data_IF_454990295358
#
_entry.id   IF_454990295358
#
_cell.length_a   1.000
_cell.length_b   1.000
_cell.length_c   1.000
_cell.angle_alpha   90.00
_cell.angle_beta   90.00
_cell.angle_gamma   90.00
#
_symmetry.space_group_name_H-M   'P 1'
#
loop_
_entity.id
_entity.type
_entity.pdbx_description
1 polymer ?
#
# COMPACT_ATOMS: atom_id res chain seq x y z
N UNK A 1 9.29 13.81 4.98
CA UNK A 1 8.13 13.48 4.14
C UNK A 1 7.81 14.22 2.86
N UNK A 2 8.38 15.21 1.86
CA UNK A 2 8.68 16.51 1.06
C UNK A 2 9.53 15.46 -0.11
N UNK A 3 10.39 15.59 0.62
CA UNK A 3 11.75 14.54 -0.66
C UNK A 3 11.30 12.91 -1.00
N UNK A 4 10.75 11.96 -0.26
CA UNK A 4 9.41 11.13 -0.94
C UNK A 4 8.98 11.54 -1.74
N UNK A 5 7.95 12.35 -1.41
CA UNK A 5 6.75 12.64 -2.34
C UNK A 5 7.52 13.23 -3.45
N UNK A 6 8.75 14.35 -3.37
CA UNK A 6 9.50 14.62 -5.08
C UNK A 6 9.63 13.58 -5.72
N UNK A 7 10.26 12.68 -4.79
CA UNK A 7 11.04 11.53 -5.52
C UNK A 7 9.81 10.38 -6.14
N UNK A 8 8.42 10.24 -5.31
CA UNK A 8 7.62 9.47 -5.78
C UNK A 8 6.84 10.54 -7.29
N UNK A 9 7.25 11.52 -7.15
CA UNK A 9 6.59 12.49 -8.86
C UNK A 9 7.72 11.99 -9.88
N UNK A 10 8.97 11.55 -9.48
CA UNK A 10 10.24 11.51 -10.80
C UNK A 10 9.44 9.78 -11.11
N UNK A 11 9.29 9.19 -9.91
CA UNK A 11 9.33 7.97 -10.32
C UNK A 11 8.08 7.47 -11.06
N UNK A 12 7.09 7.98 -10.76
CA UNK A 12 5.76 8.00 -11.84
C UNK A 12 5.78 8.62 -12.92
N UNK A 13 6.60 9.87 -13.31
CA UNK A 13 7.13 10.25 -14.55
C UNK A 13 7.65 9.34 -15.11
N UNK A 14 8.44 9.08 -14.79
CA UNK A 14 9.55 7.76 -15.45
C UNK A 14 8.59 7.06 -16.44
N UNK A 15 7.89 6.27 -15.01
CA UNK A 15 7.00 4.91 -15.48
C UNK A 15 5.91 5.41 -16.41
N UNK A 16 5.51 6.43 -16.49
CA UNK A 16 4.53 6.83 -17.20
C UNK A 16 5.40 7.30 -18.67
N UNK A 17 6.29 7.84 -18.79
CA UNK A 17 7.22 8.02 -19.92
C UNK A 17 7.23 6.67 -21.09
N UNK A 18 7.29 4.94 -19.70
CA UNK A 18 7.32 3.90 -20.49
C UNK A 18 5.70 3.08 -20.89
N UNK A 19 5.23 3.11 -20.10
CA UNK A 19 4.03 2.88 -20.02
C UNK A 19 2.86 4.10 -19.74
N UNK A 20 1.95 4.30 -20.71
CA UNK A 20 1.07 5.32 -20.56
C UNK A 20 -0.20 5.28 -19.60
N UNK A 21 -0.80 6.02 -18.76
CA UNK A 21 -1.70 5.95 -18.07
C UNK A 21 -2.55 5.18 -18.86
N UNK A 22 -3.03 5.53 -19.85
CA UNK A 22 -4.32 5.05 -20.69
C UNK A 22 -4.09 3.36 -20.90
N UNK A 23 -2.70 2.94 -21.12
CA UNK A 23 -2.40 1.46 -21.21
C UNK A 23 -2.60 1.04 -19.77
N UNK A 24 -1.78 1.41 -18.87
CA UNK A 24 -1.52 0.76 -17.74
C UNK A 24 -3.25 0.45 -16.96
N UNK A 25 -4.39 1.62 -16.99
CA UNK A 25 -5.33 1.40 -16.91
C UNK A 25 -6.40 0.57 -17.44
N UNK A 26 -6.01 0.53 -19.08
CA UNK A 26 -6.36 -0.71 -19.89
C UNK A 26 -6.35 -1.88 -19.03
N UNK A 27 -4.70 -2.32 -18.93
CA UNK A 27 -4.62 -3.32 -18.14
C UNK A 27 -4.82 -3.97 -16.54
N UNK A 28 -5.21 -3.26 -16.14
CA UNK A 28 -5.44 -3.01 -14.40
C UNK A 28 -7.25 -3.25 -14.62
N UNK A 29 -7.76 -2.87 -15.79
CA UNK A 29 -9.50 -3.06 -15.80
C UNK A 29 -9.91 -4.71 -16.50
N UNK A 30 -8.70 -4.62 -17.19
CA UNK A 30 -9.28 -6.29 -17.38
C UNK A 30 -9.09 -7.83 -16.67
N UNK A 31 -8.51 -7.23 -15.24
CA UNK A 31 -8.01 -8.27 -14.05
C UNK A 31 -9.73 -8.70 -13.80
N UNK A 32 -9.51 -9.99 -13.80
CA UNK A 32 -11.43 -10.77 -13.02
C UNK A 32 -10.54 -10.88 -12.07
N UNK A 33 -9.41 -11.18 -11.27
CA UNK A 33 -9.06 -11.44 -10.14
C UNK A 33 -10.33 -10.77 -8.73
N UNK A 34 -11.04 -11.03 -8.11
CA UNK A 34 -11.30 -10.61 -7.09
C UNK A 34 -10.64 -10.26 -5.81
N UNK A 35 -10.43 -8.58 -5.41
CA UNK A 35 -9.69 -8.43 -3.97
C UNK A 35 -10.03 -9.48 -3.24
N UNK A 36 -9.29 -9.96 -1.84
CA UNK A 36 -9.63 -10.37 -0.93
C UNK A 36 -9.71 -9.38 0.09
N UNK A 37 -11.14 -9.04 0.27
CA UNK A 37 -11.31 -7.75 2.03
C UNK A 37 -10.55 -7.92 3.17
N UNK A 38 -10.09 -6.41 2.52
CA UNK A 38 -9.23 -6.39 4.04
C UNK A 38 -9.90 -6.14 5.16
N UNK A 39 -10.66 -5.16 5.05
CA UNK A 39 -11.53 -4.76 6.20
C UNK A 39 -12.42 -6.28 6.81
N UNK A 40 -12.76 -7.48 5.75
CA UNK A 40 -13.97 -8.34 6.46
C UNK A 40 -12.56 -9.41 6.96
N UNK A 41 -11.25 -9.15 6.71
CA UNK A 41 -10.43 -10.40 6.69
C UNK A 41 -9.94 -9.74 8.70
N UNK A 42 -9.59 -8.81 9.02
CA UNK A 42 -9.44 -7.89 9.89
C UNK A 42 -10.51 -8.14 11.25
N UNK A 43 -11.98 -8.50 10.31
CA UNK A 43 -13.35 -8.25 11.82
C UNK A 43 -13.47 -9.74 11.27
N UNK A 44 -12.74 -10.42 10.86
CA UNK A 44 -13.19 -12.17 11.23
C UNK A 44 -11.69 -12.81 12.02
N UNK A 45 -10.80 -11.81 12.09
CA UNK A 45 -9.31 -12.08 12.73
C UNK A 45 -9.66 -12.13 13.99
N UNK A 46 -9.07 -13.00 15.22
CA UNK A 46 -9.37 -13.17 16.74
C UNK A 46 -7.88 -12.19 16.76
N UNK A 47 -7.24 -11.63 15.50
CA UNK A 47 -6.07 -11.09 16.63
C UNK A 47 -5.79 -9.49 15.89
N UNK A 48 -6.40 -9.44 14.03
CA UNK A 48 -6.75 -8.21 13.67
C UNK A 48 -5.09 -8.04 13.31
N UNK A 49 -4.03 -8.69 12.94
CA UNK A 49 -2.65 -8.45 12.81
C UNK A 49 -2.61 -8.12 11.51
N UNK A 50 -1.80 -7.13 11.42
CA UNK A 50 -1.39 -6.68 9.93
C UNK A 50 0.19 -7.03 9.90
N UNK A 51 0.47 -8.69 9.53
CA UNK A 51 2.25 -8.05 9.25
C UNK A 51 3.06 -7.52 8.43
N UNK A 52 3.77 -7.02 8.57
CA UNK A 52 4.52 -6.22 7.18
C UNK A 52 6.23 -6.86 7.52
N UNK A 53 6.69 -7.20 6.07
CA UNK A 53 7.18 -7.75 5.15
C UNK A 53 8.10 -6.27 4.80
N UNK A 54 9.43 -6.24 5.09
CA UNK A 54 10.31 -4.97 4.87
C UNK A 54 11.59 -5.22 4.48
N UNK A 55 12.68 -4.73 3.60
CA UNK A 55 14.19 -4.78 3.95
C UNK A 55 14.45 -4.10 4.49
N UNK A 56 14.64 -2.73 4.94
CA UNK A 56 15.28 -1.81 5.42
C UNK A 56 14.38 -0.34 6.26
N UNK A 57 14.46 0.33 6.54
CA UNK A 57 13.75 1.31 6.89
C UNK A 57 15.12 2.48 7.35
N UNK A 58 14.33 3.97 6.98
CA UNK A 58 15.06 5.49 7.26
C UNK A 58 15.87 4.92 8.66
N UNK A 59 15.21 4.77 9.83
CA UNK A 59 15.49 4.81 11.08
C UNK A 59 16.36 3.49 11.42
N UNK A 60 16.47 2.49 10.83
CA UNK A 60 17.39 0.91 11.29
C UNK A 60 18.43 0.84 10.16
N UNK A 61 18.20 1.59 8.84
CA UNK A 61 18.89 0.09 7.58
C UNK A 61 18.45 -0.55 7.56
N UNK A 62 19.50 -1.14 6.79
CA UNK A 62 19.07 -2.65 6.45
C UNK A 62 18.42 -3.39 7.15
N UNK A 63 16.95 -4.54 7.22
CA UNK A 63 17.27 -5.29 8.35
C UNK A 63 17.30 -6.73 7.79
N UNK A 64 17.13 -7.27 6.84
CA UNK A 64 17.37 -7.97 5.88
C UNK A 64 17.80 -7.75 4.43
N UNK A 65 18.45 -7.83 3.81
CA UNK A 65 18.58 -7.34 2.06
C UNK A 65 18.40 -8.28 1.04
N UNK A 66 18.69 -9.73 1.44
CA UNK A 66 18.26 -10.67 0.52
C UNK A 66 17.19 -11.46 1.80
N UNK A 67 15.88 -10.88 1.15
CA UNK A 67 14.83 -11.46 2.47
C UNK A 67 13.67 -12.16 1.06
N UNK A 68 13.49 -13.27 1.20
CA UNK A 68 12.61 -14.12 0.66
C UNK A 68 11.18 -13.42 0.68
N UNK A 69 10.51 -12.85 0.22
CA UNK A 69 9.45 -12.28 0.12
C UNK A 69 8.12 -13.28 0.32
N UNK A 70 7.97 -14.27 -0.43
CA UNK A 70 7.09 -15.44 -0.57
C UNK A 70 6.92 -16.37 0.84
N UNK A 71 8.44 -16.79 1.18
CA UNK A 71 8.84 -17.32 2.13
C UNK A 71 8.52 -17.21 3.56
N UNK A 72 8.94 -15.56 3.44
CA UNK A 72 8.56 -14.69 4.86
C UNK A 72 7.17 -14.44 5.16
N UNK A 73 6.60 -13.75 3.78
CA UNK A 73 4.77 -13.77 4.23
C UNK A 73 4.00 -14.84 3.74
N UNK A 74 4.27 -16.27 3.28
CA UNK A 74 3.76 -17.14 3.64
C UNK A 74 3.87 -17.17 5.45
N UNK A 75 4.95 -17.10 5.84
CA UNK A 75 5.39 -17.55 7.46
C UNK A 75 3.98 -16.87 8.22
N UNK A 76 4.11 -15.41 8.02
CA UNK A 76 2.91 -14.65 7.94
C UNK A 76 1.84 -14.95 8.46
N UNK A 77 0.88 -15.38 7.36
CA UNK A 77 -0.05 -16.27 6.95
C UNK A 77 -0.02 -17.55 8.14
N UNK A 78 0.36 -18.38 8.03
CA UNK A 78 0.92 -19.65 9.04
C UNK A 78 0.55 -19.51 10.01
N UNK A 79 1.41 -17.95 10.82
CA UNK A 79 0.92 -17.33 12.27
C UNK A 79 -0.33 -16.43 12.58
N UNK A 80 -1.03 -16.84 11.75
CA UNK A 80 -2.44 -16.37 11.70
C UNK A 80 -2.17 -14.65 11.56
N UNK A 81 -1.65 -14.30 11.05
CA UNK A 81 -1.55 -12.76 10.08
C UNK A 81 -3.45 -12.79 9.63
N UNK A 82 -4.00 -11.55 9.90
CA UNK A 82 -5.11 -11.06 9.11
C UNK A 82 -4.49 -10.90 7.77
N UNK A 83 -3.97 -9.99 7.91
CA UNK A 83 -3.23 -9.48 6.26
C UNK A 83 -1.71 -9.03 6.53
N UNK A 84 -1.37 -9.14 5.27
CA UNK A 84 0.02 -8.78 4.91
C UNK A 84 0.34 -7.62 3.73
N UNK A 85 1.00 -6.86 4.92
CA UNK A 85 1.56 -5.43 4.21
C UNK A 85 2.97 -5.43 3.58
N UNK A 86 3.09 -5.51 2.50
CA UNK A 86 4.70 -5.26 1.86
C UNK A 86 4.55 -3.85 1.33
N UNK A 87 6.14 -3.51 1.83
CA UNK A 87 6.88 -2.18 1.44
C UNK A 87 7.00 -2.23 -0.21
N UNK A 88 6.59 -1.71 -0.66
CA UNK A 88 7.33 -1.43 -2.55
C UNK A 88 7.85 -0.18 -2.49
N UNK A 89 8.34 0.68 -1.79
CA UNK A 89 9.04 1.67 -1.75
C UNK A 89 10.49 1.56 -2.25
N UNK A 90 11.52 1.88 -2.93
CA UNK A 90 12.81 1.37 -3.54
C UNK A 90 13.94 1.95 -2.95
N UNK A 91 13.63 3.56 -2.51
CA UNK A 91 14.80 4.41 -2.03
C UNK A 91 14.92 4.22 -0.77
N UNK A 92 14.01 4.54 0.03
CA UNK A 92 13.23 4.79 1.35
C UNK A 92 14.05 3.30 2.05
N UNK A 93 12.55 2.14 1.80
CA UNK A 93 12.23 0.72 2.42
C UNK A 93 13.19 -0.62 1.88
N UNK A 94 14.03 -0.01 0.70
CA UNK A 94 14.72 -1.04 -0.15
C UNK A 94 13.45 -1.91 -0.84
N UNK A 95 12.42 -1.77 -0.98
CA UNK A 95 11.30 -2.58 -1.49
C UNK A 95 11.00 -3.00 -3.06
N UNK A 96 10.04 -3.22 -3.63
CA UNK A 96 9.95 -3.16 -5.21
C UNK A 96 8.16 -3.77 -5.54
N UNK A 97 7.86 -3.24 -6.37
CA UNK A 97 6.64 -3.74 -6.53
C UNK A 97 6.03 -4.86 -7.16
N UNK A 98 7.42 -5.75 -8.14
CA UNK A 98 7.52 -6.79 -7.99
C UNK A 98 7.60 -7.81 -6.97
N UNK A 99 7.47 -7.47 -5.53
CA UNK A 99 7.69 -8.28 -4.53
C UNK A 99 5.95 -8.69 -4.38
N UNK A 100 4.95 -7.42 -4.31
CA UNK A 100 3.53 -8.42 -4.71
C UNK A 100 3.28 -9.57 -5.38
N UNK A 101 3.80 -9.54 -6.38
CA UNK A 101 3.69 -11.14 -7.52
C UNK A 101 3.95 -12.49 -6.99
N UNK A 102 4.92 -12.68 -6.11
CA UNK A 102 5.24 -14.09 -5.08
C UNK A 102 4.47 -13.95 -4.14
N UNK A 103 4.34 -12.88 -3.27
CA UNK A 103 3.49 -12.65 -1.83
C UNK A 103 2.12 -13.21 -2.32
N UNK A 104 1.25 -12.64 -3.41
CA UNK A 104 0.09 -13.13 -3.95
C UNK A 104 0.41 -14.11 -4.29
N UNK A 105 1.02 -14.59 -5.20
CA UNK A 105 0.70 -16.17 -5.68
C UNK A 105 0.79 -17.33 -4.41
N UNK A 106 1.42 -16.74 -3.47
CA UNK A 106 1.30 -18.00 -2.23
C UNK A 106 0.52 -17.63 -1.09
N UNK A 107 -0.36 -16.39 -1.06
CA UNK A 107 -1.35 -15.74 0.08
C UNK A 107 -2.46 -16.68 -0.35
N UNK A 108 -3.44 -16.39 0.62
CA UNK A 108 -5.00 -16.39 0.87
C UNK A 108 -5.64 -14.86 1.61
N UNK A 109 -4.99 -14.56 1.91
CA UNK A 109 -5.13 -13.41 2.80
C UNK A 109 -4.70 -12.33 2.22
N UNK A 110 -5.19 -10.65 2.55
CA UNK A 110 -5.43 -9.70 1.46
C UNK A 110 -3.84 -9.05 1.64
N UNK A 111 -3.30 -8.21 0.63
CA UNK A 111 -2.29 -8.06 0.35
C UNK A 111 -2.26 -6.34 0.34
N UNK A 112 -1.85 -5.44 1.54
CA UNK A 112 -1.62 -4.28 1.03
C UNK A 112 -0.51 -3.44 0.58
N UNK A 113 -0.29 -2.92 -0.72
CA UNK A 113 0.78 -1.78 -1.02
C UNK A 113 1.08 -1.17 -0.15
N UNK A 114 2.17 -1.23 0.67
CA UNK A 114 2.45 -0.08 1.50
C UNK A 114 3.40 0.93 0.75
N UNK A 115 3.23 1.75 0.13
CA UNK A 115 3.82 3.04 -0.44
C UNK A 115 3.53 4.17 -0.37
N UNK A 116 3.78 5.10 -0.30
CA UNK A 116 3.23 6.71 -0.52
C UNK A 116 2.54 6.89 -2.24
N UNK A 117 1.52 6.51 -2.12
CA UNK A 117 0.41 6.85 -3.30
C UNK A 117 -0.29 8.01 -3.40
N UNK A 118 -0.13 8.66 -4.45
CA UNK A 118 0.30 10.04 -4.67
C UNK A 118 -0.90 10.59 -6.20
N UNK A 119 -1.09 9.47 -7.18
CA UNK A 119 -1.28 9.17 -7.96
C UNK A 119 -2.10 8.02 -8.41
N UNK A 120 -3.19 8.25 -9.53
CA UNK A 120 -3.77 7.22 -9.84
C UNK A 120 -2.93 5.48 -10.41
N UNK A 121 -2.12 6.29 -11.13
CA UNK A 121 -1.36 5.20 -11.99
C UNK A 121 -0.49 4.16 -11.07
N UNK A 122 -0.24 4.42 -10.02
CA UNK A 122 0.14 4.09 -8.44
C UNK A 122 -0.79 2.97 -8.18
N UNK A 123 -2.04 2.94 -8.43
CA UNK A 123 -3.15 2.25 -7.85
C UNK A 123 -2.81 1.50 -9.12
N UNK A 124 -3.26 1.73 -10.44
CA UNK A 124 -3.03 0.42 -11.78
C UNK A 124 -1.82 -0.56 -11.22
N UNK A 125 -0.85 0.00 -11.17
CA UNK A 125 0.15 -0.85 -10.42
C UNK A 125 0.00 -1.90 -9.68
N UNK A 126 -0.53 -1.64 -8.84
CA UNK A 126 -1.00 -2.06 -7.39
C UNK A 126 -2.13 -3.18 -8.15
N UNK A 127 -2.78 -2.97 -8.70
CA UNK A 127 -3.71 -3.86 -9.01
C UNK A 127 -3.36 -4.88 -10.11
N UNK A 128 -2.31 -4.66 -10.63
CA UNK A 128 -1.72 -5.62 -11.63
C UNK A 128 -0.72 -6.34 -11.22
N UNK A 129 0.20 -5.94 -10.09
CA UNK A 129 0.98 -6.74 -9.22
C UNK A 129 0.35 -7.62 -8.38
N UNK A 130 -1.33 -7.71 -7.73
CA UNK A 130 -1.68 -8.69 -6.90
C UNK A 130 -2.58 -7.81 -6.16
N UNK A 131 -2.30 -6.55 -5.56
CA UNK A 131 -2.76 -5.97 -4.04
C UNK A 131 -4.14 -6.36 -4.52
N UNK A 132 -4.56 -6.04 -3.19
CA UNK A 132 -6.13 -5.92 -2.65
C UNK A 132 -6.37 -4.87 -1.97
N UNK A 133 -5.29 -3.79 -0.93
CA UNK A 133 -5.75 -2.46 -0.76
C UNK A 133 -4.49 -2.05 -0.86
N UNK A 134 -4.61 -0.47 -0.40
CA UNK A 134 -3.79 0.20 -0.91
C UNK A 134 -3.46 1.50 -0.04
N UNK A 135 -2.75 1.99 0.70
CA UNK A 135 -2.17 3.27 1.51
C UNK A 135 -2.41 4.39 0.88
N UNK A 136 -2.94 4.94 2.21
CA UNK A 136 -2.97 6.53 1.32
C UNK A 136 -2.93 7.38 2.78
N UNK A 137 -2.00 8.07 2.69
CA UNK A 137 -1.33 8.70 3.99
C UNK A 137 -2.21 10.29 3.59
N UNK A 138 -2.70 10.97 4.68
CA UNK A 138 -3.21 12.15 5.05
C UNK A 138 -2.24 13.17 5.08
N UNK A 139 -1.24 12.83 5.67
CA UNK A 139 0.04 13.91 6.02
C UNK A 139 0.55 14.20 4.12
N UNK A 140 0.38 13.12 3.21
CA UNK A 140 1.47 13.64 2.06
C UNK A 140 0.03 13.96 1.27
N UNK A 141 -1.83 14.03 1.37
CA UNK A 141 -2.42 14.44 0.52
C UNK A 141 -3.39 15.33 0.79
N UNK A 142 -3.63 16.62 -0.38
CA UNK A 142 -5.42 16.68 0.81
C UNK A 142 -6.90 15.99 1.04
N UNK A 143 -7.44 16.75 1.55
CA UNK A 143 -9.04 15.54 1.91
C UNK A 143 -9.70 15.50 0.28
N UNK A 144 -9.56 16.21 -1.05
CA UNK A 144 -9.97 15.83 -2.27
C UNK A 144 -8.79 14.81 -2.84
N UNK A 145 -8.11 14.83 -2.75
CA UNK A 145 -6.83 13.51 -3.69
C UNK A 145 -7.16 12.23 -2.65
N UNK A 146 -7.56 12.31 -1.20
CA UNK A 146 -7.64 10.83 -0.53
C UNK A 146 -9.11 10.89 -1.37
N UNK A 147 -10.33 11.48 -1.53
CA UNK A 147 -11.27 11.22 -2.02
C UNK A 147 -11.39 10.54 -3.38
N UNK A 148 -10.80 11.14 -4.38
CA UNK A 148 -10.33 11.03 -5.64
C UNK A 148 -9.39 9.84 -5.78
N UNK A 149 -8.50 9.27 -5.16
CA UNK A 149 -8.08 8.12 -4.96
C UNK A 149 -8.24 7.31 -4.51
N UNK A 150 -9.46 7.36 -3.41
CA UNK A 150 -10.13 6.29 -2.86
C UNK A 150 -11.06 5.69 -3.92
N UNK A 151 -12.27 6.72 -4.50
CA UNK A 151 -13.01 6.53 -5.12
C UNK A 151 -12.36 5.60 -6.73
N UNK A 152 -11.10 5.98 -7.17
CA UNK A 152 -10.49 5.60 -8.08
C UNK A 152 -10.37 3.92 -8.07
N UNK A 153 -9.50 3.71 -6.87
CA UNK A 153 -9.17 2.81 -5.92
C UNK A 153 -10.32 1.55 -6.45
N UNK A 154 -11.64 1.91 -5.50
CA UNK A 154 -12.50 1.36 -5.66
C UNK A 154 -13.17 0.48 -6.95
N UNK A 155 -13.07 1.80 -7.49
CA UNK A 155 -13.31 1.35 -9.16
C UNK A 155 -12.79 0.05 -9.87
N UNK A 156 -11.45 0.17 -9.23
CA UNK A 156 -10.23 -0.92 -10.03
C UNK A 156 -10.71 -2.43 -8.71
N UNK A 157 -11.45 -1.81 -8.06
CA UNK A 157 -12.11 -3.35 -7.13
C UNK A 157 -11.09 -3.44 -5.81
N UNK A 158 -10.25 -2.27 -5.65
CA UNK A 158 -9.09 -2.51 -4.42
C UNK A 158 -9.85 -1.37 -3.00
N UNK A 159 -9.72 -2.44 -2.01
CA UNK A 159 -9.98 -1.10 -0.90
C UNK A 159 -8.41 -0.20 -0.30
N UNK A 160 -9.29 0.50 0.42
CA UNK A 160 -8.44 1.79 0.65
C UNK A 160 -8.22 1.63 2.60
N UNK A 161 -6.79 1.87 2.87
CA UNK A 161 -6.11 1.90 4.25
C UNK A 161 -5.91 3.12 4.17
N UNK A 162 -6.45 4.46 5.14
CA UNK A 162 -6.00 5.66 5.39
C UNK A 162 -5.30 6.01 6.50
N UNK A 163 -3.89 6.13 6.27
CA UNK A 163 -3.21 6.61 7.62
C UNK A 163 -2.86 7.62 7.68
N UNK A 164 -3.77 7.89 9.51
CA UNK A 164 -3.79 9.42 9.76
C UNK A 164 -2.72 9.42 11.10
N UNK A 165 -2.23 10.60 11.79
CA UNK A 165 -1.65 11.17 12.41
C UNK A 165 -1.68 11.67 13.74
N UNK A 166 -2.64 12.44 13.79
CA UNK A 166 -2.89 13.71 14.38
C UNK A 166 -5.06 13.92 14.48
N UNK A 167 -5.00 14.79 14.76
CA UNK A 167 -6.87 15.01 15.28
C UNK A 167 -7.00 16.06 13.61
N UNK A 168 -6.19 17.02 13.31
CA UNK A 168 -6.57 17.65 12.04
C UNK A 168 -6.62 16.76 10.87
N UNK A 169 -5.75 15.64 11.09
CA UNK A 169 -6.21 14.83 9.60
C UNK A 169 -7.34 13.88 9.67
N UNK A 170 -8.11 13.86 10.66
CA UNK A 170 -9.65 13.16 10.81
C UNK A 170 -10.27 13.78 9.69
N UNK A 171 -9.94 15.13 9.42
CA UNK A 171 -10.95 15.70 7.82
C UNK A 171 -10.89 15.15 6.61
N UNK A 172 -9.65 14.18 6.56
CA UNK A 172 -9.50 13.34 5.50
C UNK A 172 -10.30 11.98 5.43
N UNK A 173 -10.91 11.60 6.13
CA UNK A 173 -11.79 10.63 5.99
C UNK A 173 -12.95 10.56 5.44
N UNK A 174 -13.58 9.98 4.76
CA UNK A 174 -14.28 9.97 3.79
C UNK A 174 -15.22 8.66 3.86
N UNK A 175 -16.66 8.17 2.84
CA UNK A 175 -17.44 7.30 2.79
C UNK A 175 -16.40 6.15 1.77
N UNK A 176 -15.51 6.39 0.82
CA UNK A 176 -14.58 6.09 0.17
C UNK A 176 -13.24 5.34 0.92
N UNK A 177 -13.19 5.75 2.27
CA UNK A 177 -12.00 5.06 2.82
C UNK A 177 -12.33 3.94 3.84
N UNK A 178 -12.01 2.75 3.53
CA UNK A 178 -12.41 1.21 4.38
C UNK A 178 -12.02 1.63 5.31
N UNK A 179 -10.65 1.24 6.01
CA UNK A 179 -10.44 1.21 7.35
C UNK A 179 -9.41 2.33 7.16
N UNK A 180 -9.49 2.98 8.16
CA UNK A 180 -8.56 3.95 9.46
C UNK A 180 -7.51 3.81 9.92
N UNK A 181 -6.30 3.71 9.91
CA UNK A 181 -5.16 3.32 10.92
C UNK A 181 -4.55 4.87 11.27
N UNK A 182 -4.68 4.83 12.88
CA UNK A 182 -3.64 5.57 13.14
C UNK A 182 -1.75 4.92 13.26
N UNK A 183 -1.18 6.25 12.89
CA UNK A 183 0.21 5.68 12.85
C UNK A 183 1.41 6.93 14.25
N UNK A 184 1.30 5.97 15.27
CA UNK A 184 1.62 7.18 16.61
C UNK A 184 3.40 7.60 15.99
N UNK A 185 3.98 7.21 14.96
CA UNK A 185 5.07 7.63 14.37
C UNK A 185 5.07 9.20 14.00
N UNK A 186 5.58 10.23 14.68
CA UNK A 186 5.51 11.42 13.72
C UNK A 186 6.56 11.16 12.87
N UNK A 187 6.09 11.82 11.61
CA UNK A 187 6.46 11.91 10.36
C UNK A 187 7.80 13.08 10.29
N UNK A 188 7.40 13.94 10.81
CA UNK A 188 8.94 14.63 10.95
C UNK A 188 10.04 14.63 11.43
N UNK A 189 9.88 14.48 12.59
CA UNK A 189 10.56 13.75 13.62
C UNK A 189 11.26 12.10 13.73
N UNK A 190 10.44 11.83 13.24
CA UNK A 190 11.04 9.54 13.28
C UNK A 190 10.99 9.40 14.74
N UNK A 191 9.95 10.42 15.58
CA UNK A 191 9.96 9.58 16.76
C UNK A 191 8.43 9.10 17.60
N UNK A 192 8.12 7.55 18.16
CA UNK A 192 7.21 7.52 18.59
C UNK A 192 6.31 8.32 19.98
#
# INVERSE_FOLDING_TARGET
LEQIIATKRREITSAQAVKSMARIEAEASVLTRQAVSFRKALLASPTGIIAEFKRKSPSKGFIKQEADTAGITTSYERAGAAAVSVLTDRDYFAGCLDDLIPARKNLSIPILRKDFIIDPYQICEARIAGADVVLLIAAALTPANVRSLAGYAHSLGLEVLLEIHNEQELGHLCDEVDVAGINNRDLSSFRT
#
